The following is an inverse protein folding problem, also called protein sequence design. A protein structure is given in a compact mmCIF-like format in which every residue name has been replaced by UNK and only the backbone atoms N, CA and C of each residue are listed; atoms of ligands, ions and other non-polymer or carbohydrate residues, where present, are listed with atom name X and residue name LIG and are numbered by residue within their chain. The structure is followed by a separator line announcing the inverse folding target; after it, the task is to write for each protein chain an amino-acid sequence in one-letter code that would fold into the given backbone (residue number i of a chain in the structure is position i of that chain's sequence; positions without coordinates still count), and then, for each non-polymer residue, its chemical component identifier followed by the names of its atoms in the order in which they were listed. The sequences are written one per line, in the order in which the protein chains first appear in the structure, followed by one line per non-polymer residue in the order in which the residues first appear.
data_IF_939926202040
#
_entry.id   IF_939926202040
#
_cell.length_a   1.000
_cell.length_b   1.000
_cell.length_c   1.000
_cell.angle_alpha   90.00
_cell.angle_beta   90.00
_cell.angle_gamma   90.00
#
_symmetry.space_group_name_H-M   'P 1'
#
loop_
_entity.id
_entity.type
_entity.pdbx_description
1 polymer ?
#
# COMPACT_ATOMS: atom_id res chain seq x y z
N UNK A 1 -32.44 26.20 2.16
CA UNK A 1 -31.85 25.10 3.05
C UNK A 1 -31.42 23.92 1.50
N UNK A 2 -29.86 23.62 1.58
CA UNK A 2 -29.58 23.04 0.33
C UNK A 2 -30.50 22.02 0.28
N UNK A 3 -30.28 20.82 1.55
CA UNK A 3 -30.30 19.74 2.10
C UNK A 3 -31.32 19.42 2.63
N UNK A 4 -31.99 18.97 2.11
CA UNK A 4 -33.88 18.75 2.95
C UNK A 4 -34.28 17.21 3.76
N UNK A 5 -34.91 17.20 4.62
CA UNK A 5 -35.28 16.19 5.19
C UNK A 5 -36.37 15.52 4.31
N UNK A 6 -35.94 14.28 3.58
CA UNK A 6 -36.73 13.63 3.12
C UNK A 6 -37.69 13.26 3.86
N UNK A 7 -39.28 13.37 3.07
CA UNK A 7 -40.52 12.64 3.48
C UNK A 7 -40.77 11.15 3.29
N UNK A 8 -40.87 10.76 4.45
CA UNK A 8 -41.16 9.02 4.75
C UNK A 8 -42.01 8.16 3.94
N UNK A 9 -41.84 7.28 3.04
CA UNK A 9 -42.76 6.94 2.12
C UNK A 9 -43.69 6.67 2.41
N UNK A 10 -44.22 6.00 4.34
CA UNK A 10 -45.11 5.70 4.67
C UNK A 10 -45.60 6.03 6.10
N UNK A 11 -46.66 5.54 6.44
CA UNK A 11 -47.18 6.74 7.68
C UNK A 11 -46.02 6.22 9.28
N UNK A 12 -46.20 7.01 10.10
CA UNK A 12 -45.49 6.67 11.26
C UNK A 12 -45.43 5.32 12.08
N UNK A 13 -46.30 4.62 11.76
CA UNK A 13 -47.09 3.92 13.05
C UNK A 13 -47.17 2.73 11.80
N UNK A 14 -46.83 2.61 10.21
CA UNK A 14 -46.63 1.75 9.46
C UNK A 14 -45.63 0.26 9.56
N UNK A 15 -44.61 0.44 10.65
CA UNK A 15 -43.25 0.07 10.55
C UNK A 15 -44.24 -1.33 12.46
N UNK A 16 -44.66 -0.89 12.78
CA UNK A 16 -45.09 -2.06 13.63
C UNK A 16 -45.83 -3.22 13.80
N UNK A 17 -45.17 -4.09 14.59
CA UNK A 17 -44.78 -3.70 15.82
C UNK A 17 -43.12 -3.58 15.94
N UNK A 18 -42.39 -3.59 14.64
CA UNK A 18 -41.01 -3.67 14.89
C UNK A 18 -39.99 -2.49 15.31
N UNK A 19 -40.92 -1.60 14.86
CA UNK A 19 -40.57 -0.18 15.08
C UNK A 19 -41.92 0.74 15.37
N UNK A 20 -41.88 1.29 16.64
CA UNK A 20 -43.04 1.94 17.37
C UNK A 20 -42.87 3.16 17.00
N UNK A 21 -43.93 4.06 16.46
CA UNK A 21 -44.25 5.14 16.44
C UNK A 21 -43.48 6.28 17.01
N UNK A 22 -42.60 6.29 18.46
CA UNK A 22 -42.37 7.28 19.22
C UNK A 22 -41.20 7.38 18.68
N UNK A 23 -40.68 6.08 18.48
CA UNK A 23 -39.19 5.87 17.56
C UNK A 23 -39.04 6.49 16.51
N UNK A 24 -40.09 6.22 15.55
CA UNK A 24 -40.15 6.76 14.53
C UNK A 24 -40.00 8.55 13.88
N UNK A 25 -40.64 8.69 15.26
CA UNK A 25 -41.15 10.61 15.27
C UNK A 25 -39.25 11.05 15.48
N UNK A 26 -39.05 10.21 16.93
CA UNK A 26 -37.34 10.64 17.02
C UNK A 26 -36.39 10.22 16.16
N UNK A 27 -36.28 9.24 15.78
CA UNK A 27 -35.23 9.21 14.86
C UNK A 27 -35.26 9.99 13.58
N UNK A 28 -36.66 10.08 12.91
CA UNK A 28 -36.85 10.82 11.58
C UNK A 28 -36.53 12.42 11.73
N UNK A 29 -37.64 12.75 12.62
CA UNK A 29 -38.09 14.22 12.61
C UNK A 29 -36.71 15.45 13.36
N UNK A 30 -36.39 14.39 14.84
CA UNK A 30 -35.35 14.70 14.95
C UNK A 30 -33.68 14.10 14.73
N UNK A 31 -33.35 12.95 14.81
CA UNK A 31 -31.90 12.36 14.91
C UNK A 31 -32.21 12.39 13.08
N UNK A 32 -32.13 12.47 12.43
CA UNK A 32 -32.31 12.32 10.97
C UNK A 32 -32.14 14.09 10.71
N UNK A 33 -33.23 14.73 10.77
CA UNK A 33 -33.40 16.17 10.65
C UNK A 33 -32.14 17.38 11.79
N UNK A 34 -31.30 16.30 12.47
CA UNK A 34 -30.24 17.12 13.44
C UNK A 34 -28.93 17.08 12.07
N UNK A 35 -29.05 16.49 10.99
CA UNK A 35 -27.84 15.81 10.57
C UNK A 35 -27.89 16.42 9.41
N UNK A 36 -29.22 16.75 9.05
CA UNK A 36 -29.90 17.96 7.71
C UNK A 36 -29.64 18.93 8.28
N UNK A 37 -29.91 19.69 9.29
CA UNK A 37 -29.16 20.66 9.91
C UNK A 37 -27.88 21.32 9.97
N UNK A 38 -27.53 20.26 10.59
CA UNK A 38 -25.90 20.53 10.92
C UNK A 38 -25.15 20.61 9.64
N UNK A 39 -25.58 19.55 8.61
CA UNK A 39 -24.90 19.84 7.44
C UNK A 39 -25.03 21.51 6.47
N UNK A 40 -26.03 21.75 6.36
CA UNK A 40 -26.62 22.81 6.05
C UNK A 40 -25.74 24.35 6.64
N UNK A 41 -25.77 23.77 7.99
CA UNK A 41 -24.67 24.52 8.49
C UNK A 41 -23.53 24.74 8.43
N UNK A 42 -22.83 23.30 8.08
CA UNK A 42 -21.27 23.40 7.52
C UNK A 42 -21.35 24.06 5.89
N UNK A 43 -21.95 23.61 5.31
CA UNK A 43 -22.07 24.18 3.74
C UNK A 43 -22.22 25.69 3.81
N UNK A 44 -22.94 26.33 4.39
CA UNK A 44 -23.20 27.96 4.86
C UNK A 44 -21.35 28.24 4.18
N UNK A 45 -20.76 27.57 4.58
CA UNK A 45 -19.30 28.24 4.78
C UNK A 45 -18.75 28.04 3.33
N UNK A 46 -18.92 26.94 2.57
CA UNK A 46 -18.32 26.77 0.98
C UNK A 46 -20.07 26.67 0.22
N UNK A 47 -20.76 27.62 -0.40
CA UNK A 47 -22.00 27.18 -0.64
C UNK A 47 -21.87 26.55 -2.34
N UNK A 48 -20.87 26.21 -2.72
CA UNK A 48 -21.25 25.80 -4.18
C UNK A 48 -20.84 24.03 -3.67
N UNK A 49 -20.76 24.01 -2.41
CA UNK A 49 -20.68 22.61 -2.18
C UNK A 49 -22.02 22.03 -2.15
N UNK A 50 -23.47 22.78 -1.94
CA UNK A 50 -24.68 22.12 -1.92
C UNK A 50 -25.39 22.38 -2.94
N UNK A 51 -24.84 22.45 -4.31
CA UNK A 51 -24.95 22.13 -5.50
C UNK A 51 -25.34 20.48 -6.07
N UNK A 52 -24.42 19.78 -5.30
CA UNK A 52 -24.22 18.44 -4.49
C UNK A 52 -25.28 18.04 -4.61
N UNK A 53 -25.44 16.66 -4.91
CA UNK A 53 -26.50 15.32 -4.10
C UNK A 53 -25.95 15.18 -2.78
N UNK A 54 -26.57 14.68 -1.75
CA UNK A 54 -25.49 14.34 -0.57
C UNK A 54 -24.53 13.08 -1.24
N UNK A 55 -25.07 11.96 -1.58
CA UNK A 55 -23.83 11.02 -2.24
C UNK A 55 -22.76 11.55 -2.83
N UNK A 56 -23.12 12.62 -3.76
CA UNK A 56 -21.83 13.18 -4.59
C UNK A 56 -20.93 13.88 -3.91
N UNK A 57 -21.45 14.19 -2.67
CA UNK A 57 -20.74 15.31 -1.69
C UNK A 57 -19.84 13.82 -0.91
N UNK A 58 -20.58 13.12 -0.37
CA UNK A 58 -19.75 12.20 0.71
C UNK A 58 -18.82 11.06 -0.08
N UNK A 59 -18.94 10.79 -1.48
CA UNK A 59 -18.14 10.14 -2.12
C UNK A 59 -16.69 10.59 -2.52
N UNK A 60 -16.15 11.90 -2.45
CA UNK A 60 -15.21 12.26 -2.52
C UNK A 60 -15.38 13.35 -1.37
N UNK A 61 -14.80 12.76 -0.15
CA UNK A 61 -14.31 13.70 1.22
C UNK A 61 -12.96 14.17 0.93
N UNK A 62 -12.36 13.72 0.34
CA UNK A 62 -10.88 14.67 -0.54
C UNK A 62 -11.33 15.69 -0.98
N UNK A 63 -12.22 16.13 -1.82
CA UNK A 63 -12.70 17.40 -2.04
C UNK A 63 -13.04 18.41 -1.36
N UNK A 64 -13.55 17.72 -0.19
CA UNK A 64 -14.71 18.68 1.35
C UNK A 64 -13.51 19.73 1.78
N UNK A 65 -13.28 21.02 1.56
CA UNK A 65 -12.09 21.52 2.40
C UNK A 65 -12.40 21.32 3.95
N UNK A 66 -11.26 21.25 4.29
CA UNK A 66 -10.24 20.63 5.45
C UNK A 66 -11.49 21.18 6.80
N UNK A 67 -11.87 22.50 6.50
CA UNK A 67 -12.60 23.21 7.81
C UNK A 67 -13.94 22.77 8.15
N UNK A 68 -14.39 21.91 7.16
CA UNK A 68 -15.57 21.23 7.12
C UNK A 68 -16.11 20.04 7.00
N UNK A 69 -14.77 19.54 6.37
CA UNK A 69 -14.65 17.95 5.91
C UNK A 69 -15.18 16.81 7.03
N UNK A 70 -14.61 17.55 8.97
CA UNK A 70 -15.60 16.18 9.25
C UNK A 70 -16.83 16.34 9.86
N UNK A 71 -17.34 17.89 9.72
CA UNK A 71 -18.58 17.79 9.86
C UNK A 71 -19.41 17.96 8.26
N UNK A 72 -18.61 17.83 7.25
CA UNK A 72 -19.38 17.14 6.14
C UNK A 72 -19.70 15.29 6.46
N UNK A 73 -18.26 14.65 6.64
CA UNK A 73 -18.25 13.44 6.93
C UNK A 73 -19.66 12.66 8.11
N UNK A 74 -19.34 13.39 9.15
CA UNK A 74 -20.33 12.88 10.12
C UNK A 74 -21.93 13.42 9.50
N UNK A 75 -22.48 14.73 9.29
CA UNK A 75 -23.97 14.97 9.40
C UNK A 75 -24.31 14.83 7.12
N UNK A 76 -23.12 14.87 6.24
CA UNK A 76 -23.56 14.44 5.17
C UNK A 76 -23.91 12.94 5.22
N UNK A 77 -22.56 11.80 5.92
CA UNK A 77 -22.76 10.63 5.91
C UNK A 77 -24.58 10.36 6.78
N UNK A 78 -24.42 11.44 7.68
CA UNK A 78 -25.88 10.78 8.94
C UNK A 78 -27.03 11.13 7.79
N UNK A 79 -26.88 11.83 6.97
CA UNK A 79 -27.87 12.38 6.00
C UNK A 79 -28.03 11.19 5.16
N UNK A 80 -27.17 11.07 4.37
CA UNK A 80 -27.22 10.26 3.13
C UNK A 80 -27.60 8.41 3.44
N UNK A 81 -26.85 7.70 4.58
CA UNK A 81 -27.08 6.85 5.00
C UNK A 81 -28.36 6.92 5.77
N UNK A 82 -29.36 8.07 6.46
CA UNK A 82 -30.67 7.79 6.56
C UNK A 82 -31.85 7.88 5.83
N UNK A 83 -31.11 8.55 4.67
CA UNK A 83 -32.04 8.62 3.67
C UNK A 83 -32.63 7.35 2.84
N UNK A 84 -31.89 6.64 2.51
CA UNK A 84 -31.67 5.33 2.11
C UNK A 84 -32.28 4.50 3.37
N UNK A 85 -31.89 4.32 4.26
CA UNK A 85 -32.67 3.55 5.52
C UNK A 85 -33.79 3.44 5.03
N UNK A 86 -34.77 4.88 5.11
CA UNK A 86 -36.20 5.05 4.87
C UNK A 86 -36.76 4.51 3.66
N UNK A 87 -36.05 4.73 3.12
CA UNK A 87 -36.47 3.88 1.45
C UNK A 87 -36.45 2.44 1.27
N UNK A 88 -35.20 2.00 2.18
CA UNK A 88 -35.31 0.07 1.93
C UNK A 88 -36.32 -0.47 3.03
N UNK A 89 -36.88 0.24 4.14
CA UNK A 89 -37.95 -0.20 4.99
C UNK A 89 -39.25 -0.13 4.15
N UNK A 90 -40.17 -1.41 4.36
CA UNK A 90 -41.10 -2.12 3.74
C UNK A 90 -41.83 -2.46 4.57
N UNK A 91 -43.17 -1.46 4.87
CA UNK A 91 -44.18 -2.25 6.03
C UNK A 91 -45.12 -3.29 5.01
N UNK A 92 -45.41 -3.88 5.79
CA UNK A 92 -45.80 -5.28 5.73
C UNK A 92 -45.44 -6.06 4.64
N UNK A 93 -43.99 -6.25 4.39
CA UNK A 93 -43.23 -6.93 3.42
C UNK A 93 -42.75 -8.14 4.53
N UNK A 94 -41.46 -8.68 4.09
CA UNK A 94 -40.75 -9.96 4.39
C UNK A 94 -41.12 -11.00 3.78
N UNK A 95 -40.56 -12.13 4.39
CA UNK A 95 -40.13 -13.76 3.74
C UNK A 95 -38.84 -13.65 3.06
N UNK A 96 -38.52 -14.45 2.10
CA UNK A 96 -37.45 -15.40 1.32
C UNK A 96 -37.49 -14.64 0.42
N UNK A 97 -36.08 -14.08 0.06
CA UNK A 97 -35.81 -13.69 -1.85
C UNK A 97 -36.19 -14.46 -2.84
N UNK A 98 -36.68 -13.60 -3.96
CA UNK A 98 -36.94 -14.24 -4.67
C UNK A 98 -36.34 -14.20 -6.25
N UNK A 99 -35.99 -14.69 -6.88
CA UNK A 99 -35.24 -14.16 -8.48
C UNK A 99 -33.48 -14.16 -7.97
N UNK A 100 -33.44 -13.01 -8.83
CA UNK A 100 -31.78 -12.88 -9.09
C UNK A 100 -31.03 -12.91 -7.85
N UNK A 101 -31.50 -11.80 -6.88
CA UNK A 101 -31.19 -11.38 -5.09
C UNK A 101 -31.11 -12.55 -4.48
N UNK A 102 -32.12 -13.58 -4.79
CA UNK A 102 -32.10 -14.75 -4.29
C UNK A 102 -31.26 -15.70 -4.27
N UNK A 103 -30.56 -15.79 -6.01
CA UNK A 103 -29.72 -16.66 -6.20
C UNK A 103 -27.90 -15.89 -6.04
N UNK A 104 -28.34 -14.72 -5.99
CA UNK A 104 -27.42 -13.85 -5.37
C UNK A 104 -26.79 -14.06 -3.95
N UNK A 105 -27.63 -14.09 -3.36
CA UNK A 105 -27.21 -14.30 -1.32
C UNK A 105 -27.28 -15.71 -1.45
N UNK A 106 -27.79 -16.85 -1.83
CA UNK A 106 -27.41 -18.35 -2.21
C UNK A 106 -25.68 -19.12 -2.38
N UNK A 107 -25.53 -17.95 -3.70
CA UNK A 107 -23.71 -17.76 -4.00
C UNK A 107 -23.02 -17.31 -3.27
N UNK A 108 -23.46 -16.63 -2.21
CA UNK A 108 -22.61 -15.73 -1.53
C UNK A 108 -22.13 -16.55 -0.29
N UNK A 109 -23.40 -17.06 0.42
CA UNK A 109 -23.93 -16.79 1.82
C UNK A 109 -24.39 -17.95 1.99
N UNK A 110 -24.68 -18.90 1.04
CA UNK A 110 -24.81 -20.50 1.01
C UNK A 110 -26.67 -20.26 1.54
N UNK A 111 -27.00 -19.65 2.02
CA UNK A 111 -28.41 -19.26 2.53
C UNK A 111 -28.90 -18.13 3.06
N UNK A 112 -30.25 -17.60 2.38
CA UNK A 112 -30.89 -16.52 3.72
C UNK A 112 -31.02 -16.66 4.73
N UNK A 113 -31.12 -17.43 5.12
CA UNK A 113 -30.75 -17.81 6.69
C UNK A 113 -29.39 -17.33 7.53
N UNK A 114 -28.33 -18.34 6.86
CA UNK A 114 -27.08 -17.20 6.95
C UNK A 114 -26.05 -16.12 6.72
N UNK A 115 -26.93 -15.55 5.41
CA UNK A 115 -27.23 -13.73 5.39
C UNK A 115 -27.71 -13.33 7.09
N UNK A 116 -28.80 -13.62 7.15
CA UNK A 116 -29.39 -13.03 8.44
C UNK A 116 -28.84 -12.95 9.45
N UNK A 117 -27.81 -14.25 9.76
CA UNK A 117 -26.61 -14.51 10.85
C UNK A 117 -25.41 -13.76 10.81
N UNK A 118 -25.03 -13.44 9.08
CA UNK A 118 -23.79 -13.42 9.51
C UNK A 118 -23.75 -11.47 9.10
N UNK A 119 -25.16 -11.04 8.86
CA UNK A 119 -25.39 -9.21 8.69
C UNK A 119 -25.64 -8.90 10.35
N UNK A 120 -26.13 -10.17 10.68
CA UNK A 120 -26.64 -9.90 12.52
C UNK A 120 -25.38 -9.62 13.40
N UNK A 121 -24.41 -10.28 13.37
CA UNK A 121 -22.86 -10.62 13.49
C UNK A 121 -22.19 -9.68 13.02
N UNK A 122 -22.06 -8.44 11.88
CA UNK A 122 -21.75 -7.39 11.62
C UNK A 122 -22.58 -6.34 12.41
N UNK A 123 -23.75 -6.22 12.17
CA UNK A 123 -24.38 -5.51 12.64
C UNK A 123 -24.07 -5.38 14.58
N UNK A 124 -24.21 -5.98 14.88
CA UNK A 124 -24.19 -6.57 16.56
C UNK A 124 -22.44 -6.73 16.97
N UNK A 125 -21.53 -6.76 16.35
CA UNK A 125 -20.27 -6.77 16.67
C UNK A 125 -19.66 -5.28 16.40
N UNK A 126 -20.31 -4.31 15.49
CA UNK A 126 -19.77 -2.64 15.72
C UNK A 126 -19.74 -2.04 16.84
N UNK A 127 -18.48 -2.25 17.61
CA UNK A 127 -18.55 -1.19 18.99
C UNK A 127 -18.91 0.01 19.04
N UNK A 128 -20.09 0.68 19.34
CA UNK A 128 -20.22 2.20 19.46
C UNK A 128 -21.07 2.57 18.20
N UNK A 129 -21.31 3.92 17.39
CA UNK A 129 -22.19 3.96 16.08
C UNK A 129 -21.51 3.53 15.19
N UNK A 130 -22.36 3.03 14.09
CA UNK A 130 -22.02 2.22 13.06
C UNK A 130 -22.90 1.91 12.17
N UNK A 131 -22.97 1.32 11.20
CA UNK A 131 -23.82 0.47 10.08
C UNK A 131 -23.16 -0.85 9.39
N UNK A 132 -23.76 -1.56 9.05
CA UNK A 132 -23.77 -3.19 8.60
C UNK A 132 -24.12 -2.93 7.12
N UNK A 133 -24.06 -3.38 6.36
CA UNK A 133 -23.98 -2.78 4.96
C UNK A 133 -24.07 -4.37 4.17
N UNK A 134 -25.10 -4.52 3.11
CA UNK A 134 -25.01 -5.38 2.10
C UNK A 134 -24.78 -4.70 0.68
N UNK A 135 -23.35 -5.14 0.63
CA UNK A 135 -22.98 -4.37 -0.22
C UNK A 135 -22.68 -5.48 -1.73
N UNK A 136 -22.72 -5.00 -3.22
CA UNK A 136 -22.27 -5.19 -4.24
C UNK A 136 -21.25 -4.97 -4.72
N UNK A 137 -20.29 -6.30 -4.93
CA UNK A 137 -18.35 -5.57 -4.87
C UNK A 137 -18.56 -6.68 -5.75
N UNK A 138 -17.90 -6.09 -7.13
CA UNK A 138 -17.81 -6.81 -8.18
C UNK A 138 -18.51 -8.12 -8.52
N UNK A 139 -19.42 -8.01 -8.63
CA UNK A 139 -20.61 -8.33 -8.98
C UNK A 139 -20.96 -9.58 -7.94
N UNK A 140 -20.32 -9.85 -6.87
CA UNK A 140 -20.96 -10.65 -5.35
C UNK A 140 -21.82 -9.83 -4.64
N UNK A 141 -22.37 -10.51 -3.64
CA UNK A 141 -22.72 -10.03 -2.59
C UNK A 141 -22.15 -9.85 -1.02
N UNK A 142 -21.61 -8.86 -0.75
CA UNK A 142 -20.57 -9.28 0.58
C UNK A 142 -21.41 -8.45 1.79
N UNK A 143 -20.94 -8.51 3.29
CA UNK A 143 -21.51 -8.01 4.60
C UNK A 143 -20.08 -7.19 5.09
N UNK A 144 -20.28 -5.72 4.87
CA UNK A 144 -19.21 -5.13 5.84
C UNK A 144 -19.73 -3.82 7.05
N UNK A 145 -19.32 -3.55 7.81
CA UNK A 145 -19.61 -2.62 8.34
C UNK A 145 -18.83 -1.55 8.56
N UNK A 146 -19.57 -0.15 8.65
CA UNK A 146 -18.61 1.08 8.75
C UNK A 146 -18.96 1.43 9.77
N UNK A 147 -17.78 2.68 10.60
CA UNK A 147 -17.84 3.40 11.99
C UNK A 147 -18.56 4.50 11.82
N UNK A 148 -19.47 5.00 12.75
CA UNK A 148 -19.89 6.29 12.74
C UNK A 148 -21.15 6.40 11.60
N UNK A 149 -20.75 7.39 10.88
CA UNK A 149 -21.54 8.06 9.54
C UNK A 149 -21.22 7.46 8.39
N UNK A 150 -19.66 6.59 8.37
CA UNK A 150 -19.38 6.52 7.18
C UNK A 150 -20.13 5.80 6.48
N UNK A 151 -19.94 5.38 5.22
CA UNK A 151 -20.54 4.82 4.00
C UNK A 151 -19.53 4.12 3.17
N UNK A 152 -20.28 3.02 3.09
CA UNK A 152 -19.07 2.15 1.73
C UNK A 152 -19.05 3.51 0.41
N UNK A 153 -19.91 4.16 0.01
CA UNK A 153 -19.99 5.71 -1.03
C UNK A 153 -18.36 5.72 -0.08
N UNK A 154 -17.91 5.95 0.54
CA UNK A 154 -17.11 6.98 1.62
C UNK A 154 -15.67 6.14 1.27
N UNK A 155 -15.29 5.17 1.08
CA UNK A 155 -14.27 4.64 0.67
C UNK A 155 -13.69 4.11 -0.41
N UNK A 156 -12.25 3.87 -0.99
CA UNK A 156 -11.72 4.18 -2.31
C UNK A 156 -10.91 2.94 -2.37
N UNK A 157 -10.83 2.26 -3.79
CA UNK A 157 -9.79 2.11 -4.88
C UNK A 157 -10.81 0.20 -5.64
N UNK A 158 -11.89 0.62 -5.29
CA UNK A 158 -13.08 -0.39 -6.08
C UNK A 158 -13.61 0.72 -6.65
N UNK A 159 -13.32 1.92 -6.81
CA UNK A 159 -14.10 2.71 -7.77
C UNK A 159 -13.30 2.97 -9.05
N UNK A 160 -12.22 2.20 -9.65
CA UNK A 160 -12.19 2.03 -11.22
C UNK A 160 -13.39 1.48 -11.88
N UNK A 161 -13.99 1.91 -12.58
CA UNK A 161 -15.11 0.99 -13.24
C UNK A 161 -14.54 -0.45 -13.67
N UNK A 162 -13.28 0.19 -14.14
CA UNK A 162 -12.97 -1.03 -14.78
C UNK A 162 -11.17 -1.39 -14.37
N UNK A 163 -10.34 -2.39 -14.40
CA UNK A 163 -8.85 -2.36 -14.16
C UNK A 163 -8.43 -1.41 -15.31
N UNK A 164 -7.84 -0.83 -15.32
CA UNK A 164 -6.74 0.00 -16.67
C UNK A 164 -6.25 -0.84 -17.68
N UNK A 165 -6.44 -0.34 -18.61
CA UNK A 165 -5.75 -1.28 -19.52
C UNK A 165 -4.15 -1.03 -19.75
N UNK A 166 -3.33 -1.60 -20.38
CA UNK A 166 -2.00 -1.54 -20.62
C UNK A 166 -1.45 -0.61 -21.29
N UNK A 167 -2.37 -0.37 -22.01
CA UNK A 167 -1.89 1.11 -22.74
C UNK A 167 -2.22 2.39 -21.63
N UNK A 168 -3.18 2.60 -21.10
CA UNK A 168 -3.37 3.68 -20.13
C UNK A 168 -2.28 3.46 -19.08
N UNK A 169 -2.04 2.54 -18.50
CA UNK A 169 -0.99 2.19 -17.19
C UNK A 169 0.12 3.03 -18.28
N UNK A 170 1.11 2.53 -19.31
CA UNK A 170 1.91 3.06 -20.37
C UNK A 170 2.25 4.93 -20.46
N UNK A 171 0.87 4.89 -20.76
CA UNK A 171 0.49 6.72 -20.64
C UNK A 171 0.51 7.13 -18.87
N UNK A 172 0.05 6.47 -18.26
CA UNK A 172 0.44 7.25 -16.98
C UNK A 172 1.90 7.22 -16.75
N UNK A 173 2.59 5.94 -16.46
CA UNK A 173 4.25 5.84 -16.77
C UNK A 173 4.54 6.90 -17.14
N UNK A 174 4.51 6.87 -18.29
CA UNK A 174 5.46 7.85 -19.53
C UNK A 174 5.27 9.33 -18.87
N UNK A 175 3.95 9.77 -18.54
CA UNK A 175 3.67 11.66 -17.66
C UNK A 175 4.47 11.17 -16.79
N UNK A 176 3.55 10.40 -15.36
CA UNK A 176 4.42 10.15 -14.07
C UNK A 176 5.65 9.85 -13.86
N UNK A 177 6.55 9.22 -14.31
CA UNK A 177 7.75 8.82 -14.10
C UNK A 177 8.56 9.83 -14.70
N UNK A 178 8.53 10.97 -15.58
CA UNK A 178 9.15 11.63 -16.21
C UNK A 178 9.71 12.66 -15.32
N UNK A 179 11.01 12.32 -15.26
CA UNK A 179 11.70 13.34 -14.42
C UNK A 179 12.20 15.02 -14.72
N UNK A 180 11.58 15.09 -16.06
CA UNK A 180 11.64 16.36 -16.33
C UNK A 180 10.63 17.57 -16.16
N UNK A 181 9.61 16.72 -16.54
CA UNK A 181 8.17 17.43 -17.16
C UNK A 181 7.09 16.39 -16.40
N UNK A 182 7.18 15.29 -15.84
CA UNK A 182 6.21 14.72 -14.75
C UNK A 182 5.94 15.41 -13.63
N UNK A 183 4.76 15.34 -12.64
CA UNK A 183 4.26 15.28 -11.70
C UNK A 183 5.29 15.19 -10.19
N UNK A 184 5.61 16.27 -9.55
CA UNK A 184 6.17 16.53 -8.40
C UNK A 184 7.17 15.75 -8.71
N UNK A 185 8.87 15.90 -10.03
CA UNK A 185 9.67 15.23 -10.24
C UNK A 185 9.95 13.67 -10.78
N UNK A 186 8.88 13.43 -11.07
CA UNK A 186 8.52 12.44 -12.03
C UNK A 186 8.72 11.12 -10.79
N UNK A 187 8.49 10.03 -10.58
CA UNK A 187 8.06 8.84 -9.89
C UNK A 187 9.29 7.13 -10.37
N UNK A 188 9.69 6.76 -9.74
CA UNK A 188 10.49 5.64 -10.18
C UNK A 188 9.78 4.91 -11.13
N UNK A 189 8.69 4.30 -10.73
CA UNK A 189 7.85 3.74 -11.24
C UNK A 189 6.75 3.91 -10.79
N UNK A 190 5.59 2.79 -11.07
CA UNK A 190 3.88 2.83 -10.98
C UNK A 190 3.59 1.18 -9.97
N UNK A 191 3.22 1.64 -9.29
CA UNK A 191 2.90 0.11 -8.30
C UNK A 191 1.33 0.20 -8.24
N UNK A 192 0.89 -0.96 -9.16
CA UNK A 192 -0.55 -1.23 -9.22
C UNK A 192 -1.18 -2.42 -8.09
N UNK A 193 -2.02 -2.01 -7.11
CA UNK A 193 -2.89 -3.03 -6.91
C UNK A 193 -4.24 -3.16 -7.16
N UNK A 194 -4.11 -4.84 -7.40
CA UNK A 194 -4.76 -5.50 -8.13
C UNK A 194 -5.42 -6.66 -6.94
N UNK A 195 -6.84 -7.42 -7.74
CA UNK A 195 -7.62 -8.27 -7.28
C UNK A 195 -6.62 -9.55 -7.23
N UNK A 196 -6.56 -10.76 -6.07
CA UNK A 196 -5.92 -11.32 -6.61
C UNK A 196 -7.09 -12.77 -7.18
N UNK A 197 -5.83 -13.10 -8.30
CA UNK A 197 -6.52 -14.09 -9.34
C UNK A 197 -6.72 -15.11 -8.54
N UNK A 198 -5.56 -15.99 -7.71
CA UNK A 198 -5.88 -17.39 -7.16
C UNK A 198 -4.40 -17.36 -5.56
N UNK A 199 -5.53 -17.87 -4.46
CA UNK A 199 -4.99 -18.08 -3.23
C UNK A 199 -5.17 -16.73 -2.29
N UNK A 200 -5.03 -17.01 -0.62
CA UNK A 200 -5.28 -16.12 0.20
C UNK A 200 -4.79 -15.15 0.30
N UNK A 201 -4.09 -14.57 -0.31
CA UNK A 201 -3.59 -12.92 -0.56
C UNK A 201 -4.40 -12.04 -0.42
N UNK A 202 -4.32 -11.09 0.37
CA UNK A 202 -5.12 -9.96 0.38
C UNK A 202 -5.20 -9.09 -0.83
N UNK A 203 -4.44 -8.98 -1.78
CA UNK A 203 -4.30 -7.90 -2.90
C UNK A 203 -2.78 -8.47 -4.00
N UNK A 204 -2.88 -8.11 -5.27
CA UNK A 204 -1.81 -8.68 -5.64
C UNK A 204 -1.35 -7.16 -6.02
N UNK A 205 0.06 -6.86 -6.46
CA UNK A 205 1.04 -5.95 -6.47
C UNK A 205 1.65 -6.23 -8.34
N UNK A 206 1.41 -5.63 -8.79
CA UNK A 206 2.58 -5.02 -10.18
C UNK A 206 3.47 -3.86 -9.65
N UNK A 207 4.38 -3.87 -10.58
CA UNK A 207 6.08 -2.99 -10.33
C UNK A 207 6.31 -2.61 -11.74
N UNK A 208 5.77 -1.61 -12.32
CA UNK A 208 6.04 -0.91 -13.57
C UNK A 208 7.06 0.22 -13.33
N UNK A 209 7.92 -0.74 -14.12
CA UNK A 209 9.19 0.76 -13.60
C UNK A 209 9.35 1.91 -14.90
N UNK A 210 9.97 2.90 -14.33
CA UNK A 210 9.51 4.05 -15.20
C UNK A 210 10.26 4.02 -16.31
N UNK A 211 10.96 2.85 -17.09
CA UNK A 211 11.27 2.68 -18.64
C UNK A 211 10.05 1.80 -19.20
N UNK A 212 9.27 1.27 -18.28
CA UNK A 212 7.69 -0.04 -19.08
C UNK A 212 8.40 -0.91 -18.89
N UNK A 213 9.49 -1.76 -18.17
CA UNK A 213 9.66 -3.18 -17.97
C UNK A 213 8.82 -3.70 -16.47
N UNK A 214 8.53 -4.93 -16.19
CA UNK A 214 7.80 -4.86 -15.20
C UNK A 214 8.89 -5.96 -13.99
N UNK A 215 9.06 -5.17 -13.04
CA UNK A 215 9.75 -5.60 -12.25
C UNK A 215 9.33 -6.59 -11.31
N UNK A 216 9.62 -8.08 -10.95
CA UNK A 216 9.06 -9.12 -10.02
C UNK A 216 8.96 -8.71 -8.47
N UNK A 217 9.75 -7.97 -8.10
CA UNK A 217 9.40 -7.42 -6.77
C UNK A 217 10.09 -6.12 -6.73
N UNK A 218 9.94 -5.28 -5.71
CA UNK A 218 10.14 -3.81 -5.26
C UNK A 218 10.25 -3.70 -4.14
N UNK A 219 10.72 -4.09 -2.84
CA UNK A 219 10.70 -4.36 -1.63
C UNK A 219 10.47 -2.85 -0.97
N UNK A 220 11.21 -1.65 -1.42
CA UNK A 220 10.20 -0.25 -1.12
C UNK A 220 9.07 -0.20 -1.32
N UNK A 221 8.79 -0.65 -2.95
CA UNK A 221 7.58 -0.26 -2.77
C UNK A 221 6.44 -1.58 -2.27
N UNK A 222 7.05 -2.30 -2.06
CA UNK A 222 6.03 -3.73 -1.25
C UNK A 222 5.47 -2.96 0.63
N UNK A 223 6.55 -2.09 0.76
CA UNK A 223 6.69 -1.27 2.46
C UNK A 223 5.42 -0.08 1.91
N UNK A 224 5.18 0.71 0.59
CA UNK A 224 4.03 1.70 0.30
C UNK A 224 3.09 1.12 0.13
N UNK A 225 2.50 -0.32 -0.70
CA UNK A 225 1.43 -1.08 -0.78
C UNK A 225 1.14 -1.40 0.34
N UNK A 226 2.24 -2.08 1.33
CA UNK A 226 2.05 -2.69 2.84
C UNK A 226 1.06 -1.65 3.22
N UNK A 227 1.34 -0.27 3.69
CA UNK A 227 0.82 0.56 4.37
C UNK A 227 -0.70 1.27 3.66
N UNK A 228 -0.67 1.13 1.78
CA UNK A 228 -1.53 1.34 1.81
C UNK A 228 -2.68 0.16 1.97
N UNK A 229 -2.56 -1.33 2.11
CA UNK A 229 -3.43 -2.39 2.07
C UNK A 229 -3.92 -2.25 3.26
N UNK A 230 -2.69 -1.73 4.55
CA UNK A 230 -3.49 -2.07 6.01
C UNK A 230 -3.83 -0.96 6.14
N UNK A 231 -3.73 0.02 6.40
CA UNK A 231 -4.92 1.46 6.30
C UNK A 231 -6.31 0.84 6.29
N UNK A 232 -6.63 0.56 4.60
CA UNK A 232 -7.89 0.61 3.86
C UNK A 232 -8.34 -0.46 4.39
N UNK A 233 -8.04 -1.81 4.89
CA UNK A 233 -8.16 -3.23 5.64
C UNK A 233 -8.30 -3.25 6.75
N UNK A 234 -8.00 -2.45 7.42
CA UNK A 234 -7.71 -2.16 9.23
C UNK A 234 -6.83 -3.34 9.55
N UNK A 235 -6.38 -3.80 8.94
CA UNK A 235 -4.74 -5.31 9.29
C UNK A 235 -3.60 -4.87 9.35
N UNK A 236 -3.02 -5.63 10.08
CA UNK A 236 -1.63 -5.35 10.59
C UNK A 236 -0.92 -6.16 10.20
N UNK A 237 -1.43 -7.83 9.51
CA UNK A 237 -0.54 -9.13 9.08
C UNK A 237 -1.61 -8.92 7.63
N UNK A 238 -0.78 -9.91 6.95
CA UNK A 238 -1.20 -10.27 5.89
C UNK A 238 -0.47 -10.51 4.36
N UNK A 239 -0.69 -11.43 3.52
CA UNK A 239 0.36 -11.59 2.39
C UNK A 239 -0.07 -10.67 1.60
N UNK A 240 0.86 -10.33 0.20
CA UNK A 240 0.87 -9.70 -0.90
C UNK A 240 1.26 -10.45 -1.99
N UNK A 241 0.32 -10.54 -3.19
CA UNK A 241 0.63 -11.39 -4.47
C UNK A 241 1.58 -10.86 -5.67
N UNK A 242 3.11 -11.24 -5.50
CA UNK A 242 4.01 -10.81 -6.48
C UNK A 242 3.94 -11.30 -8.04
N UNK A 243 4.54 -11.28 -8.51
CA UNK A 243 4.86 -12.13 -9.73
C UNK A 243 5.26 -13.31 -9.60
N UNK A 244 6.11 -13.59 -8.20
CA UNK A 244 6.43 -15.12 -8.46
C UNK A 244 6.35 -15.78 -7.11
N UNK A 245 5.59 -14.71 -5.67
CA UNK A 245 5.55 -15.11 -4.74
C UNK A 245 4.82 -14.29 -3.45
N UNK A 246 3.88 -15.42 -3.27
CA UNK A 246 2.87 -14.28 -2.19
C UNK A 246 4.14 -13.76 -0.85
N UNK A 247 4.13 -13.14 -0.54
CA UNK A 247 4.78 -12.33 0.40
C UNK A 247 4.30 -11.43 2.04
N UNK A 248 4.82 -11.79 2.92
CA UNK A 248 4.13 -11.41 4.07
C UNK A 248 4.22 -9.93 4.17
N UNK A 249 3.14 -9.31 4.84
CA UNK A 249 3.50 -8.13 4.97
C UNK A 249 3.23 -7.77 6.59
N UNK A 250 3.99 -6.69 7.20
CA UNK A 250 3.36 -6.92 8.49
C UNK A 250 3.69 -4.78 8.88
N UNK A 251 2.24 -4.45 9.67
CA UNK A 251 2.58 -3.23 9.94
C UNK A 251 3.44 -2.84 11.70
N UNK A 252 4.81 -2.39 11.45
CA UNK A 252 5.89 -2.02 12.43
C UNK A 252 5.46 -1.25 13.26
N UNK A 253 6.62 -1.13 13.99
CA UNK A 253 6.27 0.24 15.42
C UNK A 253 7.01 1.33 14.58
N UNK A 254 6.20 2.63 14.56
CA UNK A 254 6.83 3.75 13.90
C UNK A 254 8.34 3.94 14.46
N UNK A 255 9.31 4.70 13.41
CA UNK A 255 10.04 4.90 13.74
C UNK A 255 10.48 6.28 14.31
N UNK A 256 9.48 6.80 14.33
CA UNK A 256 9.10 8.88 15.38
C UNK A 256 7.85 8.44 15.09
N UNK A 257 7.62 9.93 15.80
CA UNK A 257 5.85 9.94 15.58
C UNK A 257 5.80 10.41 14.34
N UNK A 258 4.66 10.33 13.41
CA UNK A 258 4.40 10.53 12.37
C UNK A 258 5.52 9.80 11.16
N UNK A 259 6.15 8.93 11.36
CA UNK A 259 6.81 7.73 10.74
C UNK A 259 6.61 6.77 10.73
N UNK A 260 5.38 6.41 9.90
CA UNK A 260 5.07 4.84 9.78
C UNK A 260 6.30 4.15 9.22
N UNK A 261 5.90 2.72 9.83
CA UNK A 261 6.95 1.46 9.10
C UNK A 261 6.29 0.50 9.02
N UNK A 262 6.94 -0.33 8.05
CA UNK A 262 6.32 -1.32 7.49
C UNK A 262 7.35 -2.73 7.03
N UNK A 263 7.21 -3.81 7.73
CA UNK A 263 7.83 -4.83 7.36
C UNK A 263 7.16 -5.64 6.51
N UNK A 264 8.34 -6.04 4.64
CA UNK A 264 7.95 -6.81 4.01
C UNK A 264 9.01 -8.17 4.10
N UNK A 265 8.39 -9.14 3.79
CA UNK A 265 9.07 -10.37 3.56
C UNK A 265 10.24 -9.97 2.25
N UNK A 266 11.58 -10.91 2.45
CA UNK A 266 12.53 -10.68 1.21
C UNK A 266 12.72 -12.05 0.62
N UNK A 267 12.52 -12.54 -0.20
CA UNK A 267 12.71 -13.92 -0.36
C UNK A 267 12.50 -14.16 -2.08
N UNK A 268 12.79 -15.09 -2.47
CA UNK A 268 13.86 -16.44 -2.24
C UNK A 268 15.38 -15.96 -2.13
N UNK A 269 16.18 -15.95 -1.33
CA UNK A 269 17.77 -16.24 -1.16
C UNK A 269 18.54 -17.57 -1.95
N UNK A 270 19.10 -17.21 -3.23
CA UNK A 270 19.82 -17.81 -3.67
C UNK A 270 21.60 -17.61 -3.68
N UNK A 271 22.46 -18.47 -4.14
CA UNK A 271 23.81 -18.23 -3.89
C UNK A 271 25.00 -19.29 -5.14
N UNK A 272 23.41 -19.73 -5.71
CA UNK A 272 24.39 -20.86 -6.96
C UNK A 272 24.52 -19.66 -8.55
N UNK A 273 25.56 -19.97 -8.88
CA UNK A 273 26.10 -19.21 -10.25
C UNK A 273 24.91 -19.22 -11.36
N UNK A 274 23.83 -20.35 -11.44
CA UNK A 274 22.56 -20.08 -11.92
C UNK A 274 21.20 -19.31 -12.17
N UNK A 275 21.49 -18.89 -10.69
CA UNK A 275 20.70 -18.04 -10.12
C UNK A 275 21.25 -16.65 -10.56
N UNK A 276 22.47 -16.66 -9.81
CA UNK A 276 23.20 -15.08 -10.39
C UNK A 276 24.07 -15.53 -11.74
N UNK A 277 23.64 -14.65 -12.82
CA UNK A 277 23.99 -15.03 -14.15
C UNK A 277 25.51 -14.81 -14.17
N UNK A 278 26.43 -15.72 -13.82
CA UNK A 278 27.58 -15.44 -13.27
C UNK A 278 28.48 -16.53 -14.16
N UNK A 279 29.67 -16.37 -14.69
CA UNK A 279 30.54 -16.98 -15.35
C UNK A 279 31.62 -17.36 -14.51
N UNK A 280 31.32 -18.44 -14.37
CA UNK A 280 32.83 -18.76 -13.12
C UNK A 280 32.91 -20.37 -13.06
N UNK A 281 33.91 -20.98 -12.98
CA UNK A 281 34.67 -22.17 -12.07
C UNK A 281 33.35 -22.71 -10.91
N UNK A 282 33.71 -21.66 -10.20
CA UNK A 282 32.88 -21.89 -8.57
C UNK A 282 31.60 -22.24 -8.78
N UNK A 283 30.83 -22.76 -8.19
CA UNK A 283 29.41 -23.21 -8.01
C UNK A 283 28.97 -21.82 -7.44
N UNK A 284 29.37 -21.36 -6.33
CA UNK A 284 29.37 -20.17 -5.76
C UNK A 284 30.05 -19.03 -5.16
N UNK A 285 30.37 -18.32 -4.50
CA UNK A 285 31.37 -16.85 -4.41
C UNK A 285 30.15 -16.38 -2.91
N UNK A 286 31.30 -16.85 -2.22
CA UNK A 286 31.49 -16.41 -0.34
C UNK A 286 32.43 -16.16 -0.37
N UNK A 287 32.58 -14.50 0.42
CA UNK A 287 33.54 -14.57 0.71
C UNK A 287 35.24 -14.34 0.23
N UNK A 288 35.11 -14.99 -1.08
CA UNK A 288 36.22 -14.76 -2.39
C UNK A 288 37.11 -13.83 -3.05
N UNK A 289 38.28 -14.15 -2.95
CA UNK A 289 38.78 -13.09 -3.73
C UNK A 289 38.75 -13.11 -5.39
N UNK A 290 38.79 -12.51 -6.23
CA UNK A 290 38.20 -12.24 -7.81
C UNK A 290 39.29 -11.52 -8.32
N UNK A 291 40.59 -11.83 -8.59
CA UNK A 291 41.99 -10.75 -9.31
C UNK A 291 41.08 -10.07 -10.24
N UNK A 292 40.55 -10.39 -11.01
CA UNK A 292 40.28 -9.46 -12.18
C UNK A 292 39.09 -8.17 -11.15
N UNK A 293 38.80 -8.20 -10.28
CA UNK A 293 38.27 -7.19 -9.87
C UNK A 293 39.07 -6.42 -8.56
N UNK A 294 39.80 -6.72 -7.78
CA UNK A 294 40.65 -6.50 -6.95
C UNK A 294 41.69 -7.33 -6.55
N UNK A 295 43.28 -7.24 -5.67
CA UNK A 295 44.30 -8.36 -5.24
C UNK A 295 43.33 -8.14 -3.80
N UNK A 296 43.32 -7.10 -3.39
CA UNK A 296 42.86 -7.02 -1.74
C UNK A 296 41.13 -7.91 -1.03
N UNK A 297 40.33 -7.18 -1.99
CA UNK A 297 39.63 -7.33 -1.70
C UNK A 297 38.49 -8.86 -1.97
N UNK A 298 37.65 -9.08 -0.89
CA UNK A 298 37.17 -10.59 -1.06
C UNK A 298 35.19 -10.10 -1.05
N UNK A 299 34.79 -10.80 -1.97
CA UNK A 299 33.42 -11.07 -2.62
C UNK A 299 32.16 -11.92 -2.32
N UNK A 300 31.18 -11.72 -2.42
CA UNK A 300 30.21 -12.69 -2.32
C UNK A 300 29.14 -12.36 -3.12
N UNK A 301 28.56 -13.29 -3.59
CA UNK A 301 27.35 -13.21 -4.73
C UNK A 301 26.83 -13.63 -4.44
N UNK A 302 25.43 -12.69 -4.19
CA UNK A 302 23.85 -13.45 -3.88
C UNK A 302 22.89 -13.01 -4.50
N UNK A 303 21.74 -13.78 -4.98
CA UNK A 303 20.54 -13.17 -5.26
C UNK A 303 19.18 -13.36 -4.13
N UNK A 304 19.03 -11.99 -3.68
CA UNK A 304 18.30 -11.39 -3.25
C UNK A 304 16.93 -10.52 -3.50
N UNK A 305 15.64 -10.90 -4.35
CA UNK A 305 15.50 -12.29 -5.29
C UNK A 305 16.63 -11.79 -6.35
N UNK A 306 16.92 -10.39 -6.45
CA UNK A 306 17.99 -10.20 -7.65
C UNK A 306 19.50 -9.92 -6.82
N UNK A 307 20.42 -10.46 -8.42
CA UNK A 307 21.23 -10.47 -8.26
C UNK A 307 22.38 -9.03 -7.31
N UNK A 308 23.21 -9.36 -6.21
CA UNK A 308 24.25 -8.81 -5.66
C UNK A 308 25.20 -9.42 -5.62
N UNK A 309 26.49 -8.26 -5.64
CA UNK A 309 27.56 -8.43 -5.09
C UNK A 309 27.96 -7.48 -3.85
N UNK A 310 28.55 -8.25 -2.58
CA UNK A 310 28.54 -7.89 -2.35
C UNK A 310 29.94 -8.28 -1.57
N UNK A 311 30.88 -6.81 -0.96
CA UNK A 311 31.82 -6.26 -0.32
C UNK A 311 32.28 -5.55 1.49
N UNK A 312 32.57 -6.11 2.04
CA UNK A 312 32.88 -5.45 3.29
C UNK A 312 34.28 -5.04 3.26
N UNK A 313 34.20 -3.23 3.73
CA UNK A 313 35.10 -2.55 3.38
C UNK A 313 35.33 -1.46 4.58
N UNK A 314 36.69 -0.83 4.56
CA UNK A 314 36.67 0.27 5.10
C UNK A 314 35.88 1.56 4.84
N UNK A 315 35.63 2.53 5.61
CA UNK A 315 35.51 4.07 5.29
C UNK A 315 35.71 4.87 4.28
N UNK A 316 37.24 4.25 4.15
CA UNK A 316 37.94 5.09 3.29
C UNK A 316 37.65 4.23 1.54
N UNK A 317 37.91 2.86 1.63
CA UNK A 317 37.49 2.35 0.32
C UNK A 317 36.04 2.24 -0.31
N UNK A 318 35.07 2.68 0.67
CA UNK A 318 33.56 3.17 0.63
C UNK A 318 33.52 4.01 -0.39
N UNK A 319 34.58 5.32 0.03
CA UNK A 319 34.16 6.38 -0.63
C UNK A 319 35.48 6.82 -1.62
N UNK A 320 36.25 5.78 -2.30
CA UNK A 320 37.05 5.62 -3.09
C UNK A 320 36.76 5.46 -4.72
N UNK A 321 37.47 5.85 -5.59
CA UNK A 321 37.26 5.32 -6.70
C UNK A 321 37.46 4.07 -7.31
N UNK A 322 37.87 3.17 -6.35
CA UNK A 322 37.72 1.53 -6.47
C UNK A 322 36.30 0.89 -6.79
N UNK A 323 35.33 1.44 -5.62
CA UNK A 323 33.92 1.07 -5.82
C UNK A 323 33.31 1.70 -7.10
N UNK A 324 33.47 2.47 -7.72
CA UNK A 324 32.87 2.93 -9.08
C UNK A 324 33.88 2.46 -10.51
N UNK A 325 34.80 2.32 -9.84
CA UNK A 325 35.72 1.10 -10.66
C UNK A 325 35.39 -0.24 -11.48
N UNK A 326 35.20 -0.62 -10.55
CA UNK A 326 34.81 -2.29 -9.99
C UNK A 326 33.08 -2.16 -10.82
N UNK A 327 32.47 -1.15 -10.17
CA UNK A 327 30.59 -1.32 -10.09
C UNK A 327 30.54 -1.41 -11.91
N UNK A 328 31.57 -0.02 -12.55
CA UNK A 328 31.09 -0.29 -14.17
C UNK A 328 31.64 -1.37 -14.41
N UNK A 329 33.37 -1.86 -14.49
CA UNK A 329 33.75 -3.00 -14.88
C UNK A 329 32.76 -3.79 -14.81
N UNK A 330 32.06 -4.38 -13.58
CA UNK A 330 31.01 -5.65 -13.83
C UNK A 330 29.86 -5.67 -14.44
N UNK A 331 29.16 -4.10 -14.51
CA UNK A 331 28.29 -3.55 -15.44
C UNK A 331 28.05 -3.45 -16.95
N UNK A 332 29.76 -3.64 -17.52
CA UNK A 332 30.02 -3.33 -18.42
C UNK A 332 30.04 -4.88 -19.17
N UNK A 333 30.80 -4.60 -20.36
CA UNK A 333 31.35 -6.04 -20.72
C UNK A 333 31.97 -6.33 -20.32
N UNK A 334 32.29 -7.93 -19.49
CA UNK A 334 33.22 -8.57 -18.36
C UNK A 334 33.17 -9.89 -18.62
N UNK A 335 33.97 -11.05 -18.87
CA UNK A 335 33.79 -12.54 -18.55
C UNK A 335 33.19 -13.08 -17.37
N UNK A 336 33.03 -12.51 -16.42
CA UNK A 336 32.49 -12.92 -15.18
C UNK A 336 31.22 -12.36 -14.83
N UNK A 337 30.52 -11.79 -14.94
CA UNK A 337 28.97 -11.32 -14.73
C UNK A 337 28.18 -10.75 -16.17
N UNK A 338 28.36 -11.27 -17.10
CA UNK A 338 28.24 -10.67 -18.89
C UNK A 338 26.54 -10.06 -18.31
N UNK A 339 25.50 -10.32 -17.81
CA UNK A 339 24.22 -9.36 -17.40
C UNK A 339 24.65 -8.49 -16.90
N UNK A 340 25.98 -7.77 -15.76
CA UNK A 340 26.13 -7.09 -14.70
C UNK A 340 25.19 -7.82 -13.59
N UNK A 341 25.35 -6.93 -12.92
CA UNK A 341 25.32 -7.01 -10.98
C UNK A 341 25.28 -6.03 -9.97
N UNK A 342 24.07 -6.09 -9.17
CA UNK A 342 24.38 -4.58 -8.18
C UNK A 342 25.23 -4.84 -7.59
N UNK A 343 26.18 -4.16 -7.31
CA UNK A 343 27.57 -3.99 -6.29
C UNK A 343 27.05 -3.12 -5.11
N UNK A 344 27.49 -3.87 -4.29
CA UNK A 344 27.45 -3.04 -2.76
C UNK A 344 28.58 -2.67 -2.04
N UNK A 345 29.08 -1.93 -1.42
CA UNK A 345 30.27 -2.10 -0.72
C UNK A 345 29.55 -1.73 0.62
N UNK A 346 29.88 -2.17 1.60
CA UNK A 346 29.66 -2.49 2.96
C UNK A 346 30.20 -1.79 3.98
N UNK A 347 30.25 -1.25 5.17
CA UNK A 347 30.86 -0.75 6.28
C UNK A 347 30.59 -0.75 7.49
N UNK A 348 31.30 -1.78 8.16
CA UNK A 348 30.64 -2.28 9.39
C UNK A 348 30.38 -1.07 10.56
N UNK A 349 29.78 -0.72 10.92
CA UNK A 349 29.66 0.68 11.71
C UNK A 349 29.88 0.02 13.46
N UNK A 350 29.34 -1.29 13.48
CA UNK A 350 29.07 -1.75 15.04
C UNK A 350 28.27 -3.16 14.72
N UNK A 351 28.32 -4.06 16.17
CA UNK A 351 27.94 -5.55 16.08
C UNK A 351 26.48 -5.46 14.97
N UNK A 352 25.45 -4.97 15.34
CA UNK A 352 24.17 -5.02 14.19
C UNK A 352 24.08 -3.11 13.74
N UNK A 353 25.09 -3.28 13.83
CA UNK A 353 24.89 -1.52 12.37
C UNK A 353 25.88 -1.71 11.15
N UNK A 354 25.31 -1.07 10.02
CA UNK A 354 25.63 -1.48 8.80
C UNK A 354 25.73 -0.27 7.97
N UNK A 355 26.73 0.55 7.28
CA UNK A 355 26.72 1.58 6.31
C UNK A 355 26.77 0.59 4.79
N UNK A 356 25.75 1.19 4.18
CA UNK A 356 25.18 0.16 2.58
C UNK A 356 25.75 1.25 1.60
N UNK A 357 26.73 1.51 0.28
CA UNK A 357 26.53 2.31 -0.45
C UNK A 357 26.22 1.13 -1.85
N UNK A 358 25.41 1.33 -2.76
CA UNK A 358 25.02 0.52 -3.91
C UNK A 358 25.18 0.91 -4.79
N UNK A 359 25.66 0.54 -5.81
CA UNK A 359 25.54 0.93 -7.57
C UNK A 359 24.82 -0.34 -8.04
N UNK A 360 23.53 0.29 -8.58
CA UNK A 360 22.42 -0.64 -9.05
C UNK A 360 22.43 -0.73 -10.57
N UNK A 361 22.45 -2.25 -11.12
CA UNK A 361 22.26 -2.15 -12.53
C UNK A 361 21.57 -1.17 -13.40
N UNK A 362 21.52 -0.92 -14.16
CA UNK A 362 21.14 0.25 -15.39
C UNK A 362 21.10 1.31 -14.28
N UNK A 363 21.00 1.61 -13.51
CA UNK A 363 20.67 3.07 -12.64
C UNK A 363 21.82 3.47 -12.12
N UNK A 364 23.02 3.36 -11.71
CA UNK A 364 24.51 4.14 -11.27
C UNK A 364 24.08 3.87 -9.93
N UNK A 365 24.39 4.59 -9.23
CA UNK A 365 24.35 5.13 -7.80
C UNK A 365 22.91 5.86 -7.06
N UNK A 366 22.61 5.05 -6.24
CA UNK A 366 21.05 5.03 -6.15
C UNK A 366 21.12 5.04 -4.42
N UNK A 367 20.66 6.08 -3.63
CA UNK A 367 20.33 6.36 -2.42
C UNK A 367 19.63 5.21 -1.69
N UNK A 368 19.01 4.55 -2.12
CA UNK A 368 18.59 3.24 -1.62
C UNK A 368 18.27 2.08 -2.52
N UNK A 369 18.71 1.06 -1.88
CA UNK A 369 18.58 -0.36 -2.05
C UNK A 369 18.06 -1.48 -1.11
N UNK A 370 16.73 -1.76 -1.08
CA UNK A 370 16.29 -3.01 0.02
C UNK A 370 16.74 -3.88 0.05
N UNK A 371 16.74 -4.43 -0.97
CA UNK A 371 17.02 -5.76 -1.50
C UNK A 371 18.92 -5.84 -1.20
N UNK A 372 19.76 -4.77 -1.68
CA UNK A 372 21.46 -4.64 -1.07
C UNK A 372 21.20 -4.61 0.58
N UNK A 373 20.44 -4.21 0.98
CA UNK A 373 20.79 -3.74 2.32
C UNK A 373 20.57 -4.96 3.32
N UNK A 374 19.45 -5.79 2.61
CA UNK A 374 19.21 -7.21 3.03
C UNK A 374 20.03 -8.05 2.56
N UNK A 375 20.92 -8.27 1.93
CA UNK A 375 21.70 -9.26 1.13
C UNK A 375 23.03 -8.60 1.77
N UNK A 376 23.45 -7.75 2.07
CA UNK A 376 24.56 -7.16 3.29
C UNK A 376 24.11 -7.72 4.46
N UNK A 377 22.92 -7.73 5.01
CA UNK A 377 22.66 -8.15 6.35
C UNK A 377 23.07 -9.42 6.34
N UNK A 378 22.39 -10.75 5.58
CA UNK A 378 22.72 -12.10 5.51
C UNK A 378 24.27 -12.05 5.65
N UNK A 379 24.78 -11.48 4.57
CA UNK A 379 26.70 -11.75 4.53
C UNK A 379 27.04 -11.11 5.84
N UNK A 380 26.75 -10.21 6.69
CA UNK A 380 27.03 -9.97 7.70
C UNK A 380 26.61 -11.10 8.59
N UNK A 381 25.97 -11.73 8.77
CA UNK A 381 25.17 -12.64 9.58
C UNK A 381 26.36 -14.02 9.54
N UNK A 382 26.51 -13.99 8.07
CA UNK A 382 27.57 -15.65 7.78
C UNK A 382 29.04 -14.89 7.91
N UNK A 383 29.39 -13.71 7.94
CA UNK A 383 30.72 -13.47 7.94
C UNK A 383 31.44 -12.97 9.40
N UNK A 384 30.76 -12.96 9.84
CA UNK A 384 31.12 -11.86 10.70
C UNK A 384 30.44 -11.41 12.32
N UNK A 385 30.13 -12.75 13.01
CA UNK A 385 29.34 -13.73 13.93
C UNK A 385 27.95 -13.15 14.28
N UNK A 386 27.48 -12.07 13.59
CA UNK A 386 25.91 -12.26 13.65
C UNK A 386 25.19 -13.25 13.93
N UNK A 387 24.11 -12.90 15.10
CA UNK A 387 22.73 -13.61 15.07
C UNK A 387 21.95 -13.83 14.02
N UNK A 388 21.18 -15.09 14.16
CA UNK A 388 19.74 -15.24 12.81
C UNK A 388 18.91 -14.74 14.07
N UNK A 389 17.65 -14.10 13.45
CA UNK A 389 16.92 -13.28 14.92
C UNK A 389 17.15 -12.42 14.82
N UNK A 390 18.03 -11.65 15.23
CA UNK A 390 18.52 -10.22 15.68
C UNK A 390 18.21 -9.10 14.55
N UNK A 391 18.00 -8.16 14.94
CA UNK A 391 17.93 -6.45 14.48
C UNK A 391 19.00 -6.15 13.67
N UNK A 392 19.11 -5.74 12.94
CA UNK A 392 20.26 -5.10 12.30
C UNK A 392 19.93 -3.96 11.67
N UNK A 393 20.70 -2.62 12.17
CA UNK A 393 20.10 -1.21 11.58
C UNK A 393 21.21 -1.29 10.31
N UNK A 394 20.82 -1.06 9.24
CA UNK A 394 21.06 -0.88 7.99
C UNK A 394 20.78 0.62 7.18
N UNK A 395 22.19 1.66 7.74
CA UNK A 395 22.19 2.54 6.99
C UNK A 395 22.38 2.62 5.18
N UNK A 396 22.20 4.02 4.45
CA UNK A 396 22.38 4.59 3.23
C UNK A 396 22.62 6.23 3.05
N UNK A 397 22.41 6.70 1.88
CA UNK A 397 22.65 7.57 1.66
C UNK A 397 20.98 8.45 1.69
N UNK A 398 20.20 7.24 1.56
CA UNK A 398 18.89 7.65 1.50
C UNK A 398 17.93 7.78 3.04
N UNK A 399 18.32 6.89 3.66
CA UNK A 399 18.12 7.38 4.43
C UNK A 399 18.24 5.71 5.80
N UNK A 400 17.71 4.82 6.55
CA UNK A 400 17.61 3.57 7.66
C UNK A 400 16.92 2.41 7.08
N UNK A 401 16.94 1.48 6.59
CA UNK A 401 15.92 0.37 7.34
C UNK A 401 16.59 -0.34 8.47
N UNK A 402 15.51 -1.76 9.17
CA UNK A 402 16.35 -2.38 9.61
C UNK A 402 15.78 -3.85 9.08
N UNK A 403 17.08 -4.93 9.43
CA UNK A 403 16.16 -6.04 8.81
C UNK A 403 16.71 -6.99 9.97
N UNK A 404 15.78 -8.25 9.80
CA UNK A 404 15.73 -9.53 10.58
C UNK A 404 16.61 -10.67 9.49
N UNK A 405 17.66 -11.49 9.90
CA UNK A 405 17.60 -12.49 8.98
C UNK A 405 17.14 -13.63 9.45
N UNK A 406 16.73 -14.88 8.97
CA UNK A 406 15.94 -16.13 9.13
C UNK A 406 16.85 -17.01 8.72
N UNK A 407 16.82 -17.93 9.09
CA UNK A 407 17.43 -19.12 8.66
C UNK A 407 16.06 -20.40 8.68
N UNK A 408 15.62 -21.49 7.74
CA UNK A 408 14.96 -22.13 7.99
C UNK A 408 15.64 -23.75 7.45
N UNK A 409 15.77 -24.83 7.80
CA UNK A 409 16.47 -25.98 7.83
C UNK A 409 16.11 -26.70 6.44
N UNK A 410 14.79 -26.68 5.89
CA UNK A 410 14.85 -26.86 4.85
C UNK A 410 14.18 -26.15 3.63
N UNK A 411 14.31 -24.43 3.93
CA UNK A 411 13.73 -23.67 3.15
C UNK A 411 14.93 -22.28 2.33
N UNK A 412 15.80 -22.65 3.32
CA UNK A 412 17.12 -21.42 3.34
C UNK A 412 17.12 -20.43 4.09
N UNK A 413 17.44 -19.09 3.15
CA UNK A 413 17.18 -18.01 3.94
C UNK A 413 16.16 -17.45 3.68
N UNK A 414 15.50 -16.13 4.63
CA UNK A 414 14.53 -15.44 4.23
C UNK A 414 14.91 -14.13 4.85
N UNK A 415 14.65 -12.77 4.67
CA UNK A 415 14.40 -11.92 5.83
C UNK A 415 13.78 -10.86 5.75
N UNK A 416 13.10 -10.49 6.66
CA UNK A 416 12.43 -8.91 7.11
C UNK A 416 13.40 -7.50 6.20
N UNK A 417 12.50 -7.12 5.91
CA UNK A 417 13.09 -5.43 5.70
C UNK A 417 11.65 -4.52 5.74
N UNK A 418 12.17 -4.19 7.23
CA UNK A 418 11.40 -3.30 7.83
C UNK A 418 11.94 -1.78 7.86
N UNK A 419 11.15 -0.46 6.97
CA UNK A 419 11.35 0.64 6.81
C UNK A 419 10.27 1.39 6.70
N UNK A 420 10.43 2.75 6.54
CA UNK A 420 9.54 3.58 6.67
C UNK A 420 8.63 3.58 5.04
N UNK A 421 7.30 3.58 4.96
CA UNK A 421 6.85 3.66 4.25
C UNK A 421 5.52 5.03 4.03
N UNK A 422 6.49 6.23 3.75
CA UNK A 422 6.34 7.84 3.98
C UNK A 422 5.22 8.03 2.63
N UNK A 423 3.85 8.48 3.22
CA UNK A 423 2.85 9.05 2.02
C UNK A 423 3.18 10.59 1.99
N UNK A 424 3.88 11.30 0.78
CA UNK A 424 4.32 12.56 0.54
C UNK A 424 3.22 13.34 0.36
N UNK A 425 2.16 13.03 -0.80
CA UNK A 425 0.49 13.54 -1.77
C UNK A 425 -0.39 12.75 -1.81
N UNK A 426 -1.41 13.30 -1.52
CA UNK A 426 -2.40 12.77 -2.55
C UNK A 426 -2.94 13.34 -3.70
N UNK A 427 -3.15 12.60 -4.76
CA UNK A 427 -3.77 13.34 -5.97
C UNK A 427 -4.81 12.97 -6.60
N UNK A 428 -5.68 14.05 -6.68
CA UNK A 428 -6.91 14.09 -7.48
C UNK A 428 -7.00 14.20 -8.84
N UNK A 429 -7.69 13.77 -10.08
CA UNK A 429 -7.86 14.11 -11.36
C UNK A 429 -8.71 12.76 -12.27
N UNK A 430 -8.84 13.71 -13.28
CA UNK A 430 -9.22 12.73 -14.12
C UNK A 430 -8.50 11.61 -14.43
N UNK A 431 -8.23 10.72 -15.58
CA UNK A 431 -7.43 9.91 -15.84
C UNK A 431 -6.84 10.23 -17.29
N UNK A 432 -7.74 11.30 -18.08
CA UNK A 432 -7.57 11.56 -19.52
C UNK A 432 -6.27 12.96 -18.49
N UNK A 433 -6.17 13.46 -17.95
CA UNK A 433 -5.40 14.54 -17.55
C UNK A 433 -4.15 13.70 -16.83
N UNK A 434 -4.15 13.06 -16.06
CA UNK A 434 -2.76 11.88 -15.86
C UNK A 434 -2.31 11.22 -16.94
N UNK A 435 -3.30 10.39 -18.15
CA UNK A 435 -2.62 10.19 -19.24
C UNK A 435 -2.11 10.72 -20.14
N UNK A 436 -2.35 12.34 -20.35
CA UNK A 436 -1.76 12.77 -21.20
C UNK A 436 -0.84 13.91 -20.39
N UNK A 437 -0.43 14.10 -19.42
CA UNK A 437 0.15 14.85 -18.85
C UNK A 437 -0.21 16.76 -18.87
N UNK A 438 -1.55 16.50 -18.35
CA UNK A 438 -2.11 17.44 -18.55
C UNK A 438 -2.26 17.53 -16.94
N UNK A 439 -1.25 18.57 -16.21
CA UNK A 439 -1.69 18.18 -14.93
C UNK A 439 -2.15 19.74 -13.96
N UNK A 440 -2.36 20.66 -14.63
CA UNK A 440 -2.99 21.84 -14.26
C UNK A 440 -4.65 21.55 -13.98
N UNK A 441 -4.89 20.34 -14.03
CA UNK A 441 -6.73 20.02 -13.55
C UNK A 441 -6.02 19.55 -12.30
N UNK A 442 -5.47 18.71 -11.54
CA UNK A 442 -4.84 17.86 -11.20
C UNK A 442 -4.50 18.59 -9.74
N UNK A 443 -5.57 18.17 -8.99
CA UNK A 443 -5.42 18.92 -7.19
C UNK A 443 -4.33 17.85 -6.59
N UNK A 444 -3.33 18.87 -5.77
CA UNK A 444 -2.48 17.72 -5.21
C UNK A 444 -2.38 18.45 -3.33
N UNK A 445 -2.65 17.68 -3.21
CA UNK A 445 -2.61 17.70 -1.27
C UNK A 445 -1.44 17.14 -0.42
N UNK A 446 -0.33 17.78 -0.06
CA UNK A 446 0.77 17.76 0.68
C UNK A 446 0.31 16.87 2.19
N UNK A 447 1.27 16.14 2.01
CA UNK A 447 1.43 15.99 3.89
C UNK A 447 2.30 16.50 4.61
N UNK A 448 2.31 16.72 6.06
CA UNK A 448 3.47 16.65 6.56
C UNK A 448 4.34 15.48 6.86
N UNK A 449 4.13 14.09 6.17
CA UNK A 449 4.76 12.74 7.25
C UNK A 449 6.51 13.39 6.51
N UNK A 450 7.11 13.63 5.07
CA UNK A 450 8.07 13.56 4.69
C UNK A 450 9.17 14.18 5.97
N UNK A 451 8.60 15.77 6.20
CA UNK A 451 9.05 16.51 6.97
C UNK A 451 9.49 15.78 8.66
N UNK A 452 7.88 15.07 8.87
CA UNK A 452 8.73 14.09 9.81
C UNK A 452 10.19 12.87 9.90
N UNK A 453 9.81 12.55 8.66
CA UNK A 453 11.05 11.27 8.38
C UNK A 453 12.07 12.04 8.27
N UNK A 454 12.47 13.25 7.64
CA UNK A 454 13.68 14.19 7.57
C UNK A 454 13.92 14.10 8.83
N UNK A 455 13.31 14.86 9.57
CA UNK A 455 13.61 15.01 11.11
C UNK A 455 13.85 13.91 11.68
N UNK A 456 13.33 12.87 11.41
CA UNK A 456 13.81 11.87 12.06
C UNK A 456 15.70 11.02 11.34
N UNK A 457 15.91 11.23 10.40
CA UNK A 457 17.31 10.78 9.72
C UNK A 457 18.52 11.91 10.77
N UNK A 458 17.64 13.05 11.02
CA UNK A 458 18.72 13.99 11.46
C UNK A 458 19.26 13.60 12.94
N UNK A 459 18.58 12.47 13.66
CA UNK A 459 18.26 12.25 14.77
C UNK A 459 19.02 10.61 14.79
N UNK A 460 19.72 10.74 13.91
CA UNK A 460 20.15 9.10 13.49
C UNK A 460 21.74 9.03 13.12
#
# INVERSE_FOLDING_TARGET
MTYTLPDLPYAYDALEPYIDVETMHLHHDKHHNTYVTNLNAAIEKHPELGEKSVEELIADMNSIPEDIRTAVRNNGGGHANHSFFWQIMAPNAGGAPTGDIKDAIDAAFGSFDKLKEDFKTAATGRFGSGWAWLVLNNGKLEIMSTANQDSPVMEDETQLERPFTNQEIDELRIHLCNREHGLLKGADGLLLVEDVVKGDSLAKMRVINSDGSEASMCGNGLRTVGRYLSEKYMKDFFTVETMYADLKVRRSAEFAINVASYQVEISPVRFEAEAIPMNTPHKTIINEKIPELSETLTFSALAVPNPHLITFVDHETLMSDEFEHIATYVNGANPIFPDGINVSFVEILGENQLFVRTFERGVGFTSACGTAMCASSLMHVLLNDGDFGETITVKNTGGMVKTVVHEEDAEGYWMELIGNATITHYLQGELADFSTGNFDAVTINQTNEQDAYIAFLETI
#
